data_IF_053747148947
#
_entry.id   IF_053747148947
#
_cell.length_a   1.000
_cell.length_b   1.000
_cell.length_c   1.000
_cell.angle_alpha   90.00
_cell.angle_beta   90.00
_cell.angle_gamma   90.00
#
_symmetry.space_group_name_H-M   'P 1'
#
loop_
_entity.id
_entity.type
_entity.pdbx_description
1 polymer ?
#
# COMPACT_ATOMS: atom_id res chain seq x y z
N UNK A 1 34.12 -14.14 29.02
CA UNK A 1 33.56 -12.97 28.57
C UNK A 1 32.80 -12.43 27.64
N UNK A 2 31.65 -13.11 27.18
CA UNK A 2 30.66 -12.79 26.24
C UNK A 2 29.45 -13.46 26.64
N UNK A 3 28.94 -12.46 27.20
CA UNK A 3 27.74 -13.00 28.55
C UNK A 3 26.53 -11.58 27.97
N UNK A 4 26.74 -11.00 26.64
CA UNK A 4 25.75 -9.50 26.53
C UNK A 4 25.76 -9.55 25.24
N UNK A 5 24.65 -10.49 24.68
CA UNK A 5 23.66 -10.84 23.22
C UNK A 5 22.78 -11.25 23.35
N UNK A 6 21.92 -11.85 24.15
CA UNK A 6 21.15 -12.23 24.68
C UNK A 6 19.69 -11.17 25.54
N UNK A 7 19.86 -9.84 25.60
CA UNK A 7 18.79 -8.63 26.07
C UNK A 7 19.08 -7.81 25.13
N UNK A 8 17.75 -7.75 24.14
CA UNK A 8 17.44 -6.70 23.20
C UNK A 8 17.79 -5.97 21.90
N UNK A 9 17.42 -5.96 20.92
CA UNK A 9 15.93 -6.33 20.58
C UNK A 9 15.58 -7.39 19.95
N UNK A 10 14.79 -8.05 19.56
CA UNK A 10 13.31 -8.42 18.08
C UNK A 10 13.55 -7.65 17.55
N UNK A 11 14.17 -6.99 17.37
CA UNK A 11 13.31 -5.37 15.90
C UNK A 11 14.09 -5.63 14.79
N UNK A 12 14.58 -6.64 14.92
CA UNK A 12 14.89 -7.53 13.14
C UNK A 12 14.08 -8.86 13.16
N UNK A 13 12.61 -8.59 13.76
CA UNK A 13 11.07 -9.18 13.03
C UNK A 13 10.89 -7.93 11.91
N UNK A 14 11.31 -8.28 10.97
CA UNK A 14 11.00 -7.51 9.83
C UNK A 14 9.68 -8.54 9.64
N UNK A 15 8.48 -7.32 9.74
CA UNK A 15 7.13 -8.08 9.32
C UNK A 15 7.28 -9.15 8.28
N UNK A 16 7.63 -10.57 8.39
CA UNK A 16 7.68 -11.89 7.11
C UNK A 16 6.06 -12.06 7.23
N UNK A 17 5.16 -11.03 6.56
CA UNK A 17 3.89 -11.23 6.54
C UNK A 17 4.27 -12.71 5.86
N UNK A 18 3.43 -13.83 6.69
CA UNK A 18 4.32 -15.45 5.85
C UNK A 18 3.51 -15.79 5.55
N UNK A 19 3.63 -15.03 3.73
CA UNK A 19 3.31 -15.39 2.73
C UNK A 19 3.50 -16.86 2.67
N UNK A 20 2.18 -18.31 2.83
CA UNK A 20 3.14 -19.60 2.93
C UNK A 20 3.59 -19.98 1.59
N UNK A 21 4.61 -20.54 1.56
CA UNK A 21 5.18 -21.30 -0.07
C UNK A 21 4.40 -22.94 -0.07
N UNK A 22 3.77 -23.31 -0.72
CA UNK A 22 2.87 -24.68 -1.33
C UNK A 22 3.77 -25.74 -2.10
N UNK A 23 4.84 -25.05 -2.58
CA UNK A 23 6.17 -25.60 -3.22
C UNK A 23 7.49 -24.93 -3.50
N UNK A 24 8.39 -25.11 -3.75
CA UNK A 24 9.76 -24.38 -3.82
C UNK A 24 9.58 -23.04 -4.79
N UNK A 25 8.33 -23.52 -5.69
CA UNK A 25 8.53 -22.89 -6.80
C UNK A 25 6.80 -22.19 -7.00
N UNK A 26 6.16 -22.35 -6.06
CA UNK A 26 4.75 -21.76 -6.08
C UNK A 26 4.27 -21.03 -4.53
N UNK A 27 3.74 -20.19 -4.35
CA UNK A 27 3.25 -19.73 -3.63
C UNK A 27 1.97 -20.27 -2.99
N UNK A 28 0.90 -20.07 -1.83
CA UNK A 28 -0.30 -21.04 -1.63
C UNK A 28 -1.12 -20.15 -2.31
N UNK A 29 -2.50 -20.39 -2.62
CA UNK A 29 -3.55 -19.36 -3.00
C UNK A 29 -3.82 -18.06 -1.96
N UNK A 30 -3.93 -16.99 -3.18
CA UNK A 30 -3.91 -15.88 -1.75
C UNK A 30 -2.41 -15.17 -2.21
N UNK A 31 -1.43 -15.25 -2.57
CA UNK A 31 -0.03 -15.09 -2.65
C UNK A 31 0.49 -15.15 -3.63
N UNK A 32 1.77 -14.62 -4.37
CA UNK A 32 2.58 -14.09 -4.99
C UNK A 32 3.88 -13.99 -4.77
N UNK A 33 5.08 -14.49 -5.39
CA UNK A 33 6.46 -13.58 -5.14
C UNK A 33 6.70 -12.29 -5.82
N UNK A 34 7.11 -11.79 -4.80
CA UNK A 34 7.42 -9.98 -5.03
C UNK A 34 8.63 -10.32 -6.09
N UNK A 35 9.53 -9.13 -6.38
CA UNK A 35 10.79 -9.04 -6.90
C UNK A 35 12.32 -9.66 -5.76
N UNK A 36 11.80 -10.22 -4.94
CA UNK A 36 12.48 -10.67 -3.50
C UNK A 36 12.76 -12.09 -3.83
N UNK A 37 11.59 -12.82 -4.23
CA UNK A 37 11.40 -14.11 -4.05
C UNK A 37 10.45 -14.69 -3.03
N UNK A 38 9.97 -13.77 -2.51
CA UNK A 38 9.07 -13.94 -1.22
C UNK A 38 7.24 -13.87 -1.50
N UNK A 39 6.83 -14.89 -0.65
CA UNK A 39 5.59 -14.96 -1.42
C UNK A 39 4.93 -13.47 -0.31
N UNK A 40 4.19 -12.85 -0.89
CA UNK A 40 2.94 -11.61 -0.90
C UNK A 40 1.71 -11.71 -1.28
N UNK A 41 1.06 -11.36 -0.13
CA UNK A 41 -0.02 -11.34 -0.34
C UNK A 41 -0.92 -10.89 -1.44
N UNK A 42 -2.16 -11.22 -2.50
CA UNK A 42 -2.01 -10.81 -3.49
C UNK A 42 -2.63 -9.24 -3.77
N UNK A 43 -2.53 -8.74 -4.85
CA UNK A 43 -3.06 -6.96 -4.91
C UNK A 43 -4.39 -7.23 -4.76
N UNK A 44 -5.23 -6.25 -3.90
CA UNK A 44 -6.53 -5.99 -4.44
C UNK A 44 -7.46 -6.34 -5.56
N UNK A 45 -8.36 -7.14 -5.46
CA UNK A 45 -9.15 -7.20 -6.66
C UNK A 45 -8.34 -8.14 -7.41
N UNK A 46 -7.45 -9.17 -7.00
CA UNK A 46 -6.67 -10.34 -7.45
C UNK A 46 -7.00 -11.56 -6.62
N UNK A 47 -7.02 -12.72 -6.76
CA UNK A 47 -6.82 -14.26 -5.52
C UNK A 47 -6.56 -15.19 -6.69
N UNK A 48 -6.83 -16.29 -5.66
CA UNK A 48 -6.19 -17.83 -6.63
C UNK A 48 -4.68 -17.70 -6.63
N UNK A 49 -4.02 -18.39 -7.37
CA UNK A 49 -2.88 -19.16 -7.13
C UNK A 49 -1.83 -18.14 -7.72
N UNK A 50 -1.26 -17.69 -7.26
CA UNK A 50 0.09 -16.74 -7.92
C UNK A 50 -1.32 -14.98 -8.69
N UNK A 51 -2.77 -14.91 -7.82
CA UNK A 51 -2.98 -14.02 -8.23
C UNK A 51 -3.46 -13.93 -9.42
N UNK A 52 -4.07 -14.61 -10.32
CA UNK A 52 -4.26 -15.01 -11.84
C UNK A 52 -5.61 -15.21 -11.97
N UNK A 53 -6.42 -14.55 -10.88
CA UNK A 53 -8.05 -14.69 -10.88
C UNK A 53 -8.60 -13.22 -10.17
N UNK A 54 -9.27 -12.42 -11.25
CA UNK A 54 -9.77 -11.31 -10.82
C UNK A 54 -11.05 -11.43 -10.23
N UNK A 55 -11.27 -10.75 -9.09
CA UNK A 55 -12.65 -10.66 -8.07
C UNK A 55 -14.10 -10.82 -8.89
N UNK A 56 -14.90 -11.66 -8.12
CA UNK A 56 -15.64 -12.16 -9.02
C UNK A 56 -16.75 -10.42 -9.23
N UNK A 57 -17.26 -10.47 -9.78
CA UNK A 57 -18.69 -9.05 -9.85
C UNK A 57 -18.93 -9.28 -8.40
N UNK A 58 -19.29 -8.26 -8.09
CA UNK A 58 -19.94 -7.73 -6.57
C UNK A 58 -19.17 -8.34 -5.25
N UNK A 59 -17.59 -8.40 -5.65
CA UNK A 59 -17.00 -8.54 -4.49
C UNK A 59 -16.08 -7.52 -4.90
N UNK A 60 -14.85 -7.65 -3.52
CA UNK A 60 -13.67 -6.37 -3.14
C UNK A 60 -12.73 -7.20 -2.37
N UNK A 61 -11.56 -6.26 -2.03
CA UNK A 61 -10.91 -6.07 -1.23
C UNK A 61 -9.97 -7.70 -1.27
N UNK A 62 -9.00 -7.40 -0.05
CA UNK A 62 -8.33 -9.00 -0.12
C UNK A 62 -8.69 -10.38 -0.19
N UNK A 63 -8.32 -10.93 -1.12
CA UNK A 63 -8.81 -12.06 -1.55
C UNK A 63 -10.37 -12.19 -1.78
N UNK A 64 -11.03 -11.13 -1.83
CA UNK A 64 -12.20 -11.15 -2.21
C UNK A 64 -13.39 -11.06 -1.12
N UNK A 65 -13.24 -11.05 -0.21
CA UNK A 65 -13.74 -11.45 0.82
C UNK A 65 -14.87 -10.78 1.11
N UNK A 66 -15.04 -9.11 0.77
CA UNK A 66 -15.48 -8.07 1.04
C UNK A 66 -16.34 -7.95 -0.34
N UNK A 67 -18.27 -7.99 0.41
CA UNK A 67 -19.03 -7.78 -0.75
C UNK A 67 -19.48 -6.27 -0.99
N UNK A 68 -20.00 -5.85 -1.96
CA UNK A 68 -19.97 -4.63 -2.72
C UNK A 68 -21.62 -4.66 -2.45
N UNK A 69 -21.59 -3.06 -1.42
CA UNK A 69 -22.95 -2.97 -1.14
C UNK A 69 -24.23 -1.78 -2.19
N UNK A 70 -23.24 -2.18 -3.41
CA UNK A 70 -23.75 -1.06 -4.48
C UNK A 70 -24.45 -1.93 -5.69
N UNK A 71 -24.58 -1.04 -6.67
CA UNK A 71 -24.72 -2.10 -7.86
C UNK A 71 -23.54 -2.66 -8.95
N UNK A 72 -23.83 -3.61 -8.86
CA UNK A 72 -23.02 -4.05 -9.55
C UNK A 72 -21.62 -3.20 -10.28
N UNK A 73 -22.30 -2.59 -11.26
CA UNK A 73 -21.54 -1.62 -12.27
C UNK A 73 -20.71 -0.20 -11.68
N UNK A 74 -20.94 -0.24 -10.10
CA UNK A 74 -20.36 0.58 -9.44
C UNK A 74 -19.32 -0.18 -8.02
N UNK A 75 -19.38 -1.65 -8.75
CA UNK A 75 -18.23 -2.03 -7.81
C UNK A 75 -17.12 -2.27 -8.51
N UNK A 76 -15.79 -1.79 -7.85
CA UNK A 76 -14.73 -2.13 -8.16
C UNK A 76 -13.94 -3.03 -7.36
N UNK A 77 -13.32 -4.32 -7.94
CA UNK A 77 -12.94 -4.95 -6.97
C UNK A 77 -11.63 -4.63 -6.21
N UNK A 78 -10.97 -3.62 -6.24
CA UNK A 78 -9.99 -3.26 -5.36
C UNK A 78 -10.72 -2.59 -4.27
N UNK A 79 -11.42 -1.55 -4.56
CA UNK A 79 -11.39 -0.64 -3.28
C UNK A 79 -13.27 -0.77 -3.12
N UNK A 80 -13.92 -1.26 -3.58
CA UNK A 80 -15.49 -1.55 -3.49
C UNK A 80 -16.28 -0.94 -3.95
N UNK A 81 -17.61 -0.07 -3.40
CA UNK A 81 -18.26 0.86 -4.08
C UNK A 81 -17.73 1.84 -4.55
N UNK A 82 -17.86 2.74 -5.69
CA UNK A 82 -17.11 3.73 -6.04
C UNK A 82 -18.97 4.69 -6.33
N UNK A 83 -18.07 5.71 -5.75
CA UNK A 83 -19.56 6.69 -5.73
C UNK A 83 -19.15 7.86 -6.94
N UNK A 84 -19.83 8.39 -7.63
CA UNK A 84 -19.52 8.89 -8.93
C UNK A 84 -18.74 10.41 -8.05
N UNK A 85 -18.58 10.76 -7.62
CA UNK A 85 -18.12 11.56 -6.72
C UNK A 85 -16.48 11.65 -6.65
N UNK A 86 -15.79 10.46 -6.79
CA UNK A 86 -14.89 9.83 -6.86
C UNK A 86 -13.50 10.05 -7.86
N UNK A 87 -14.02 10.95 -8.27
CA UNK A 87 -12.80 11.83 -9.75
C UNK A 87 -12.07 13.20 -9.26
N UNK A 88 -11.89 13.19 -8.05
CA UNK A 88 -10.97 14.40 -7.74
C UNK A 88 -10.68 13.33 -6.59
N UNK A 89 -9.70 12.47 -6.79
CA UNK A 89 -8.75 12.12 -5.34
C UNK A 89 -7.99 13.69 -5.41
N UNK A 90 -8.15 14.14 -4.21
CA UNK A 90 -7.50 15.60 -3.65
C UNK A 90 -6.28 14.91 -4.05
N UNK A 91 -5.20 15.34 -4.23
CA UNK A 91 -3.83 14.89 -3.99
C UNK A 91 -3.57 15.41 -3.01
N UNK A 92 -2.78 15.20 -1.96
CA UNK A 92 -2.44 15.33 -0.50
C UNK A 92 -2.16 17.08 -0.85
N UNK A 93 -2.62 17.38 0.49
CA UNK A 93 -2.73 18.83 0.67
C UNK A 93 -1.65 19.51 0.89
N UNK A 94 -0.67 18.52 1.09
CA UNK A 94 0.87 18.97 1.30
C UNK A 94 1.16 19.72 0.17
N UNK A 95 0.99 19.47 -1.23
CA UNK A 95 1.64 20.51 -2.50
C UNK A 95 0.93 21.75 -2.27
N UNK A 96 -0.15 21.94 -1.73
CA UNK A 96 -0.90 23.37 -1.86
C UNK A 96 -0.02 24.38 -0.76
N UNK A 97 0.34 23.49 0.36
CA UNK A 97 0.83 24.15 1.74
C UNK A 97 2.46 23.92 1.68
N UNK A 98 2.93 23.14 1.01
CA UNK A 98 4.29 23.08 0.83
C UNK A 98 5.18 24.63 -0.60
N UNK A 99 4.54 24.63 -1.75
CA UNK A 99 4.44 25.93 -2.54
C UNK A 99 4.59 27.16 -1.61
N UNK A 100 3.51 27.94 -1.12
CA UNK A 100 3.34 29.04 -0.38
C UNK A 100 4.62 29.50 0.81
N UNK A 101 4.93 28.13 1.44
CA UNK A 101 6.12 28.08 2.80
C UNK A 101 7.78 27.94 1.77
N UNK A 102 7.71 27.24 0.79
CA UNK A 102 8.69 27.59 0.38
C UNK A 102 8.84 28.82 -0.38
N UNK A 103 8.28 29.31 -0.86
CA UNK A 103 8.04 30.45 -1.56
C UNK A 103 8.58 31.63 -0.36
N UNK A 104 7.62 31.72 0.56
CA UNK A 104 7.82 32.72 1.92
C UNK A 104 9.82 32.91 2.52
N UNK A 105 9.95 31.56 2.63
CA UNK A 105 11.12 31.46 3.27
C UNK A 105 12.22 31.61 2.21
N UNK A 106 11.93 31.54 1.40
CA UNK A 106 12.96 31.76 -0.03
C UNK A 106 13.46 33.31 -0.13
N UNK A 107 11.55 33.89 0.14
CA UNK A 107 11.58 35.57 -0.40
C UNK A 107 11.94 35.98 1.00
N UNK A 108 12.40 35.46 2.34
CA UNK A 108 12.39 36.05 3.63
C UNK A 108 14.11 36.15 3.45
N UNK A 109 15.08 35.00 3.33
CA UNK A 109 16.45 34.58 2.52
C UNK A 109 16.78 35.91 2.06
N UNK A 110 15.91 36.14 0.52
CA UNK A 110 16.64 37.02 -0.28
C UNK A 110 16.55 38.33 0.30
N UNK A 111 15.55 38.60 1.26
CA UNK A 111 15.14 40.16 1.59
C UNK A 111 16.36 40.29 3.07
N UNK A 112 16.84 39.40 3.59
CA UNK A 112 18.00 39.39 4.83
C UNK A 112 19.34 39.32 3.97
N UNK A 113 19.79 38.59 2.80
CA UNK A 113 21.11 38.60 1.92
C UNK A 113 20.90 40.54 1.51
N UNK A 114 19.80 40.95 1.61
CA UNK A 114 20.14 42.51 0.62
C UNK A 114 19.90 43.37 1.61
N UNK A 115 19.93 43.61 3.17
CA UNK A 115 19.81 44.21 4.24
C UNK A 115 20.71 44.35 5.26
N UNK A 116 21.58 43.12 4.78
CA UNK A 116 22.87 42.72 5.18
C UNK A 116 23.82 43.36 4.75
#
# INVERSE_FOLDING_TARGET
MRLVFLLLPTLFSHTVTTGRKCSETRCCAGFHFDASGVCIVCPLGLYGVQCSTPCPRGTYGELCKNQCQCPVEFCNASIGCISQHEKELPGPPILYIVIPVSAGLFILFLIICTVV
#
